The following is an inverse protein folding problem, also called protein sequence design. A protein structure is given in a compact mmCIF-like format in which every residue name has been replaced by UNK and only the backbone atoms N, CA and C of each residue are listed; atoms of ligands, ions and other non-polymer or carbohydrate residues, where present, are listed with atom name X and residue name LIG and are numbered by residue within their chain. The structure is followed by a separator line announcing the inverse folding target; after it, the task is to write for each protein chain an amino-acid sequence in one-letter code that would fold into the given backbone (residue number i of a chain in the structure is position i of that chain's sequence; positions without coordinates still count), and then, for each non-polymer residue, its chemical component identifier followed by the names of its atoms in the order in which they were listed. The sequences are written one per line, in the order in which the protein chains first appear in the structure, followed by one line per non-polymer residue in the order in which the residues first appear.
data_IF_034263603351
#
_entry.id   IF_034263603351
#
_cell.length_a   1.000
_cell.length_b   1.000
_cell.length_c   1.000
_cell.angle_alpha   90.00
_cell.angle_beta   90.00
_cell.angle_gamma   90.00
#
_symmetry.space_group_name_H-M   'P 1'
#
loop_
_entity.id
_entity.type
_entity.pdbx_description
1 polymer ?
#
# COMPACT_ATOMS: atom_id res chain seq x y z
N UNK A 1 -1.10 9.24 14.89
CA UNK A 1 -0.26 7.87 15.19
C UNK A 1 0.64 7.72 14.58
N UNK A 2 1.32 6.92 14.64
CA UNK A 2 2.25 6.06 13.69
C UNK A 2 1.88 5.55 12.85
N UNK A 3 2.19 4.99 11.75
CA UNK A 3 1.78 3.73 11.20
C UNK A 3 2.21 2.52 11.83
N UNK A 4 3.22 2.70 12.26
CA UNK A 4 3.90 1.17 13.07
C UNK A 4 2.91 0.41 13.72
N UNK A 5 2.21 1.83 14.77
CA UNK A 5 1.28 1.38 15.40
C UNK A 5 -0.09 0.18 14.89
N UNK A 6 -0.79 0.82 13.65
CA UNK A 6 -1.35 0.07 12.89
C UNK A 6 -1.31 -0.87 12.63
N UNK A 7 0.52 -1.52 11.66
CA UNK A 7 1.11 -2.20 11.53
C UNK A 7 0.98 -3.25 13.12
N UNK A 8 1.51 -3.03 13.82
CA UNK A 8 1.33 -4.13 15.52
C UNK A 8 0.05 -4.43 15.98
N UNK A 9 -0.56 -3.54 15.81
CA UNK A 9 -1.92 -3.67 16.23
C UNK A 9 -2.36 -5.13 15.60
N UNK A 10 -2.84 -4.66 14.44
CA UNK A 10 -3.16 -5.68 13.20
C UNK A 10 -2.62 -6.91 13.30
N UNK A 11 -1.34 -7.28 13.57
CA UNK A 11 -0.96 -8.69 13.58
C UNK A 11 -1.19 -9.27 14.93
N UNK A 12 -1.18 -8.60 15.95
CA UNK A 12 -1.46 -9.10 17.06
C UNK A 12 -3.02 -9.31 17.23
N UNK A 13 -3.85 -8.70 17.00
CA UNK A 13 -5.22 -8.68 16.35
C UNK A 13 -5.96 -9.26 16.05
N UNK A 14 -5.13 -10.09 15.14
CA UNK A 14 -5.12 -10.91 13.76
C UNK A 14 -6.42 -10.26 12.60
N UNK A 15 -6.07 -8.58 12.47
CA UNK A 15 -7.16 -8.21 11.51
C UNK A 15 -6.50 -7.41 10.52
N UNK A 16 -6.87 -7.40 9.51
CA UNK A 16 -6.39 -6.60 8.50
C UNK A 16 -6.65 -5.11 8.58
N UNK A 17 -5.91 -3.74 8.17
CA UNK A 17 -6.36 -2.68 8.05
C UNK A 17 -6.52 -1.81 6.79
N UNK A 18 -7.70 -1.63 6.42
CA UNK A 18 -8.00 -1.11 4.90
C UNK A 18 -6.57 0.09 4.55
N UNK A 19 -6.78 -0.13 3.29
CA UNK A 19 -5.95 0.94 2.72
C UNK A 19 -6.81 1.62 1.36
N UNK A 20 -7.28 2.52 1.35
CA UNK A 20 -8.18 3.76 0.18
C UNK A 20 -7.21 4.49 -0.27
N UNK A 21 -7.41 3.95 -1.55
CA UNK A 21 -7.12 5.80 -2.34
C UNK A 21 -7.95 6.83 -2.61
N UNK A 22 -7.35 7.93 -2.54
CA UNK A 22 -8.91 9.22 -2.31
C UNK A 22 -7.38 10.19 -2.95
N UNK A 23 -8.46 10.78 -4.24
CA UNK A 23 -7.89 12.21 -5.02
C UNK A 23 -9.05 13.24 -5.11
N UNK A 24 -10.20 12.97 -3.97
CA UNK A 24 -10.88 14.20 -3.80
C UNK A 24 -11.43 14.32 -2.62
N UNK A 25 -12.16 15.29 -1.80
CA UNK A 25 -12.82 15.42 -1.31
C UNK A 25 -13.89 14.87 -0.53
N UNK A 26 -14.43 14.07 -1.98
CA UNK A 26 -16.03 13.39 -1.35
C UNK A 26 -15.72 11.93 -1.35
N UNK A 27 -14.54 11.53 -1.79
CA UNK A 27 -13.98 10.44 -1.73
C UNK A 27 -13.73 10.50 -0.13
N UNK A 28 -12.67 10.88 0.14
CA UNK A 28 -12.35 11.47 1.50
C UNK A 28 -13.26 11.39 2.38
N UNK A 29 -14.69 12.00 2.80
CA UNK A 29 -15.76 11.90 3.07
C UNK A 29 -16.25 10.74 3.60
N UNK A 30 -16.34 9.65 2.47
CA UNK A 30 -17.07 9.11 2.08
C UNK A 30 -16.41 7.42 3.07
N UNK A 31 -15.12 8.13 2.99
CA UNK A 31 -13.42 6.77 4.02
C UNK A 31 -13.92 7.51 5.24
N UNK A 32 -13.78 8.98 5.46
CA UNK A 32 -13.63 8.80 6.82
C UNK A 32 -14.98 8.45 7.54
N UNK A 33 -15.87 8.71 7.10
CA UNK A 33 -17.50 8.31 7.86
C UNK A 33 -17.16 6.60 7.82
N UNK A 34 -17.06 6.08 6.57
CA UNK A 34 -17.35 4.55 7.28
C UNK A 34 -16.36 4.25 7.98
N UNK A 35 -15.27 4.47 8.02
CA UNK A 35 -14.74 4.32 9.52
C UNK A 35 -14.62 5.04 10.40
N UNK A 36 -15.14 5.92 10.82
CA UNK A 36 -15.33 6.52 12.00
C UNK A 36 -16.91 5.64 12.66
N UNK A 37 -17.71 5.12 11.98
CA UNK A 37 -19.00 4.44 11.76
C UNK A 37 -18.37 2.99 12.81
N UNK A 38 -17.50 2.69 11.91
CA UNK A 38 -16.98 0.99 12.64
C UNK A 38 -15.95 1.33 13.78
N UNK A 39 -15.02 2.67 13.67
CA UNK A 39 -14.10 2.60 14.59
C UNK A 39 -12.86 2.33 14.40
N UNK A 40 -13.09 2.05 12.94
CA UNK A 40 -11.66 0.81 12.51
C UNK A 40 -10.67 2.23 11.79
N UNK A 41 -9.55 1.32 12.07
CA UNK A 41 -8.11 2.09 11.40
C UNK A 41 -8.37 2.31 10.26
N UNK A 42 -7.59 3.26 9.77
CA UNK A 42 -7.45 3.20 7.85
C UNK A 42 -6.63 4.01 7.35
N UNK A 43 -6.15 3.60 6.13
CA UNK A 43 -4.85 4.42 5.83
C UNK A 43 -5.33 4.92 4.37
N UNK A 44 -5.30 6.03 4.40
CA UNK A 44 -5.38 6.65 3.18
C UNK A 44 -4.32 6.88 2.40
N UNK A 45 -4.56 6.69 0.73
CA UNK A 45 -3.80 6.34 0.29
C UNK A 45 -3.48 7.60 -1.20
N UNK A 46 -2.34 8.08 -1.46
CA UNK A 46 -2.08 9.13 -2.47
C UNK A 46 -1.14 8.38 -3.46
N UNK A 47 -1.58 7.81 -4.74
CA UNK A 47 -1.09 8.16 -5.35
C UNK A 47 -0.10 9.29 -5.95
N UNK A 48 0.95 9.11 -6.84
CA UNK A 48 1.94 10.05 -7.45
C UNK A 48 0.82 10.97 -8.41
N UNK A 49 0.06 10.26 -9.23
CA UNK A 49 -1.15 10.59 -10.31
C UNK A 49 -2.10 11.46 -9.16
N UNK A 50 -2.86 11.36 -8.06
CA UNK A 50 -3.45 11.51 -6.80
C UNK A 50 -2.80 12.89 -6.59
N UNK A 51 -1.52 12.95 -6.04
CA UNK A 51 -0.81 14.75 -6.04
C UNK A 51 -1.22 15.57 -6.70
N UNK A 52 -0.76 15.09 -8.15
CA UNK A 52 -0.47 15.78 -9.12
C UNK A 52 -2.17 16.82 -9.36
N UNK A 53 -2.59 15.85 -9.29
CA UNK A 53 -3.95 16.43 -9.54
C UNK A 53 -4.97 17.16 -8.27
N UNK A 54 -4.38 16.88 -7.17
CA UNK A 54 -5.10 17.89 -6.16
C UNK A 54 -3.91 18.65 -5.67
N UNK A 55 -3.14 18.61 -5.89
CA UNK A 55 -1.81 19.32 -5.60
C UNK A 55 -1.56 18.92 -3.73
N UNK A 56 -0.12 18.61 -3.78
CA UNK A 56 0.31 17.76 -2.41
C UNK A 56 -0.15 18.64 -1.13
N UNK A 57 -0.32 20.41 -1.47
CA UNK A 57 -0.59 21.29 -0.46
C UNK A 57 -2.12 20.85 -0.12
N UNK A 58 -2.87 20.64 -0.52
CA UNK A 58 -4.51 20.51 -0.68
C UNK A 58 -4.73 19.33 0.32
N UNK A 59 -4.10 18.29 -0.29
CA UNK A 59 -4.00 16.97 0.21
C UNK A 59 -3.50 17.10 1.51
N UNK A 60 -2.44 17.33 2.31
CA UNK A 60 -2.24 17.32 3.53
C UNK A 60 -2.84 18.13 4.26
N UNK A 61 -3.97 19.27 4.09
CA UNK A 61 -4.49 19.75 5.11
C UNK A 61 -5.89 18.74 4.36
N UNK A 62 -6.22 18.44 3.75
CA UNK A 62 -7.53 17.67 3.65
C UNK A 62 -7.35 16.32 4.45
N UNK A 63 -5.72 15.25 4.49
CA UNK A 63 -5.98 14.70 5.16
C UNK A 63 -5.82 14.97 6.82
N UNK A 64 -5.56 16.18 7.17
CA UNK A 64 -5.27 16.52 8.54
C UNK A 64 -6.48 17.26 8.98
N UNK A 65 -6.96 17.34 8.13
CA UNK A 65 -8.95 18.08 8.25
C UNK A 65 -9.85 16.60 8.54
N UNK A 66 -9.52 15.88 8.02
CA UNK A 66 -10.22 14.25 8.15
C UNK A 66 -9.85 13.71 9.46
N UNK A 67 -9.01 14.10 9.93
CA UNK A 67 -8.16 13.82 11.24
C UNK A 67 -9.58 14.68 12.54
N UNK A 68 -9.99 15.72 12.58
CA UNK A 68 -11.20 16.79 12.84
C UNK A 68 -12.01 16.14 12.87
N UNK A 69 -12.43 15.92 11.37
CA UNK A 69 -13.97 15.20 10.98
C UNK A 69 -14.07 14.11 11.72
N UNK A 70 -13.49 12.90 11.53
CA UNK A 70 -13.63 11.71 12.37
C UNK A 70 -13.95 11.86 13.90
N UNK A 71 -13.62 13.06 14.29
CA UNK A 71 -13.57 13.40 16.18
C UNK A 71 -15.07 13.95 15.96
N UNK A 72 -15.63 14.86 14.82
CA UNK A 72 -16.91 15.24 15.05
C UNK A 72 -18.06 13.69 14.99
N UNK A 73 -17.71 13.09 14.12
CA UNK A 73 -18.32 11.88 13.93
C UNK A 73 -18.54 10.77 15.24
N UNK A 74 -17.77 11.28 16.19
CA UNK A 74 -17.56 10.69 17.54
C UNK A 74 -16.55 9.21 17.54
N UNK A 75 -15.84 9.50 16.88
CA UNK A 75 -14.13 8.69 16.77
C UNK A 75 -13.08 10.00 17.57
N UNK A 76 -13.23 9.45 18.52
CA UNK A 76 -12.66 10.27 19.21
C UNK A 76 -11.13 10.40 18.72
N UNK A 77 -10.26 9.01 18.87
CA UNK A 77 -9.20 8.77 18.86
C UNK A 77 -8.77 7.97 17.70
N UNK A 78 -8.92 8.91 16.17
CA UNK A 78 -9.34 8.03 15.30
C UNK A 78 -7.68 7.80 14.44
N UNK A 79 -7.52 6.90 14.42
CA UNK A 79 -6.51 6.12 14.07
C UNK A 79 -6.32 5.94 12.09
N UNK A 80 -5.83 7.47 11.90
CA UNK A 80 -5.47 7.84 10.26
C UNK A 80 -4.01 7.83 9.73
N UNK A 81 -3.53 6.99 8.45
CA UNK A 81 -2.09 6.79 8.07
C UNK A 81 -2.40 7.91 6.81
N UNK A 82 -1.53 8.63 6.59
CA UNK A 82 -1.33 9.23 4.90
C UNK A 82 -0.07 8.34 4.71
N UNK A 83 -0.56 7.28 3.26
CA UNK A 83 0.38 6.92 3.28
C UNK A 83 0.60 7.47 1.91
N UNK A 84 1.99 7.11 0.71
CA UNK A 84 2.16 7.43 -0.14
C UNK A 84 2.13 6.06 -0.81
N UNK A 85 1.21 5.71 -2.23
CA UNK A 85 0.94 4.52 -2.89
C UNK A 85 2.09 4.52 -4.17
N UNK A 86 2.94 3.59 -4.64
CA UNK A 86 3.63 3.33 -5.52
C UNK A 86 4.39 4.81 -5.58
N UNK A 87 5.53 4.95 -4.66
CA UNK A 87 7.16 6.06 -4.48
C UNK A 87 7.58 5.36 -6.15
N UNK A 88 8.09 6.14 -6.84
CA UNK A 88 8.63 5.69 -7.60
C UNK A 88 10.17 6.34 -7.54
N UNK A 89 10.47 6.84 -6.78
CA UNK A 89 11.74 7.47 -6.72
C UNK A 89 12.31 8.25 -5.14
N UNK A 90 13.15 7.78 -4.67
CA UNK A 90 13.36 8.40 -3.54
C UNK A 90 13.24 9.55 -3.11
N UNK A 91 13.25 10.78 -3.99
CA UNK A 91 13.16 12.20 -4.04
C UNK A 91 11.74 12.60 -3.60
N UNK A 92 10.55 11.74 -4.21
CA UNK A 92 9.14 11.97 -4.02
C UNK A 92 8.74 10.93 -2.79
N UNK A 93 9.28 10.17 -2.43
CA UNK A 93 9.37 9.72 -0.77
C UNK A 93 9.55 10.63 0.34
N UNK A 94 11.05 11.25 -0.08
CA UNK A 94 11.43 12.16 1.25
C UNK A 94 10.61 13.54 0.58
N UNK A 95 9.67 13.73 -0.43
CA UNK A 95 9.01 14.96 -0.34
C UNK A 95 7.47 14.74 0.34
N UNK A 96 7.34 13.77 0.34
CA UNK A 96 6.09 13.17 1.27
C UNK A 96 6.39 13.02 2.48
N UNK A 97 7.49 12.62 3.00
CA UNK A 97 7.59 12.51 4.55
C UNK A 97 8.00 14.16 4.93
N UNK A 98 8.88 14.79 4.23
CA UNK A 98 8.76 16.22 4.83
C UNK A 98 7.50 17.08 4.63
N UNK A 99 6.72 16.72 3.94
CA UNK A 99 5.29 17.28 4.40
C UNK A 99 4.44 16.66 5.02
N UNK A 100 4.55 15.53 5.66
CA UNK A 100 3.62 14.92 6.87
C UNK A 100 3.04 13.64 6.33
N UNK A 101 3.40 12.77 5.54
CA UNK A 101 2.85 11.69 5.18
C UNK A 101 3.63 10.84 6.71
N UNK A 102 2.77 10.18 6.92
CA UNK A 102 3.25 9.26 8.30
C UNK A 102 3.92 7.49 7.97
N UNK A 103 3.33 7.63 6.42
CA UNK A 103 4.36 6.19 5.68
C UNK A 103 4.18 6.17 4.18
N UNK A 104 5.44 5.86 3.47
CA UNK A 104 5.42 5.35 1.94
C UNK A 104 6.03 4.45 1.80
N UNK A 105 5.32 4.15 0.36
CA UNK A 105 6.00 2.59 -0.15
C UNK A 105 7.16 3.34 -1.56
N UNK A 106 7.76 2.42 -1.63
CA UNK A 106 8.77 2.97 -2.66
C UNK A 106 8.66 1.87 -3.67
N UNK A 107 7.94 1.76 -4.66
CA UNK A 107 8.11 0.53 -5.41
C UNK A 107 9.96 0.37 -6.94
N UNK A 108 10.23 -0.29 -6.31
CA UNK A 108 11.15 -0.88 -6.99
C UNK A 108 10.98 -1.80 -7.94
N UNK A 109 10.36 -2.86 -7.98
CA UNK A 109 9.77 -3.96 -8.05
C UNK A 109 10.32 -4.08 -9.77
N UNK A 110 10.16 -3.28 -10.55
CA UNK A 110 11.01 -3.55 -12.00
C UNK A 110 11.93 -2.91 -12.30
N UNK A 111 13.17 -3.13 -11.24
CA UNK A 111 14.61 -2.95 -11.54
C UNK A 111 14.79 -4.65 -11.00
N UNK A 112 16.13 -4.46 -11.34
CA UNK A 112 17.00 -5.60 -10.79
C UNK A 112 16.91 -5.88 -9.12
N UNK A 113 17.05 -7.08 -8.41
CA UNK A 113 16.59 -6.94 -7.31
C UNK A 113 17.73 -6.44 -6.56
N UNK A 114 18.89 -6.60 -6.43
CA UNK A 114 20.20 -5.66 -6.18
C UNK A 114 19.63 -3.96 -6.14
N UNK A 115 19.41 -3.35 -7.11
CA UNK A 115 19.34 -2.04 -7.09
C UNK A 115 17.30 -1.75 -6.55
N UNK A 116 16.61 -2.91 -6.65
CA UNK A 116 15.42 -2.51 -5.58
C UNK A 116 15.61 -2.83 -4.02
N UNK A 117 16.35 -3.35 -3.91
CA UNK A 117 16.94 -3.53 -2.43
C UNK A 117 18.09 -2.17 -1.79
N UNK A 118 18.63 -1.61 -2.99
CA UNK A 118 19.59 -0.40 -2.35
C UNK A 118 18.54 0.64 -2.74
N UNK A 119 17.60 0.92 -3.62
CA UNK A 119 16.92 2.27 -3.34
C UNK A 119 15.86 1.58 -2.08
N UNK A 120 15.42 0.73 -1.67
CA UNK A 120 14.56 0.82 -0.74
C UNK A 120 14.82 0.80 0.55
N UNK A 121 16.40 0.32 0.98
CA UNK A 121 17.17 0.91 1.94
C UNK A 121 17.25 2.02 2.32
N UNK A 122 17.44 2.81 1.17
CA UNK A 122 17.76 4.43 0.98
C UNK A 122 16.73 5.01 1.40
N UNK A 123 15.49 4.46 1.23
CA UNK A 123 14.10 5.39 1.74
C UNK A 123 13.76 4.83 3.19
N UNK A 124 13.93 3.94 3.37
CA UNK A 124 14.58 3.61 4.67
C UNK A 124 15.08 4.07 5.73
N UNK A 125 16.69 4.47 5.34
CA UNK A 125 17.41 4.97 5.68
C UNK A 125 16.89 6.54 6.35
N UNK A 126 16.59 7.21 5.42
CA UNK A 126 15.70 8.49 5.69
C UNK A 126 14.49 8.49 6.36
N UNK A 127 13.54 7.81 6.22
CA UNK A 127 12.03 7.80 6.24
C UNK A 127 12.37 7.41 8.35
N UNK A 128 13.31 6.31 8.74
CA UNK A 128 12.98 6.23 10.14
C UNK A 128 13.27 7.08 11.19
N UNK A 129 14.49 8.14 10.46
CA UNK A 129 14.98 9.44 11.26
C UNK A 129 13.70 10.30 11.63
N UNK A 130 12.62 10.28 10.84
CA UNK A 130 11.10 11.32 11.04
C UNK A 130 10.02 9.92 11.67
N UNK A 131 10.38 9.12 12.15
CA UNK A 131 9.06 7.89 12.46
C UNK A 131 8.26 7.49 11.63
N UNK A 132 8.48 7.29 9.93
CA UNK A 132 8.10 7.47 9.02
C UNK A 132 8.15 5.76 8.69
N UNK A 133 7.57 5.10 8.58
CA UNK A 133 7.24 3.90 8.19
C UNK A 133 7.05 3.77 6.60
N UNK A 134 7.77 2.59 6.12
CA UNK A 134 8.23 2.52 4.48
C UNK A 134 7.70 0.71 4.29
N UNK A 135 7.33 0.81 3.29
CA UNK A 135 6.70 -0.50 2.57
C UNK A 135 7.24 -0.69 1.15
N UNK A 136 8.09 -1.84 1.15
CA UNK A 136 8.66 -2.58 -0.25
C UNK A 136 7.74 -3.27 -1.06
N UNK A 137 8.11 -3.58 -2.06
CA UNK A 137 7.59 -4.45 -2.94
C UNK A 137 8.27 -5.88 -3.68
N UNK A 138 8.00 -6.97 -3.62
CA UNK A 138 8.29 -8.33 -4.50
C UNK A 138 7.81 -8.91 -5.35
N UNK A 139 7.95 -8.59 -6.63
CA UNK A 139 6.95 -9.21 -7.66
C UNK A 139 6.31 -7.78 -8.27
N UNK A 140 5.46 -8.64 -9.47
CA UNK A 140 5.18 -7.60 -10.28
C UNK A 140 3.41 -7.80 -10.37
N UNK A 141 2.52 -6.97 -10.21
CA UNK A 141 1.33 -7.31 -10.41
C UNK A 141 0.81 -6.60 -12.01
N UNK A 142 0.23 -7.57 -12.75
CA UNK A 142 -0.05 -7.10 -13.91
C UNK A 142 -1.46 -6.42 -13.57
N UNK A 143 -1.97 -4.96 -14.79
CA UNK A 143 -2.36 -4.14 -14.65
C UNK A 143 -2.25 -2.80 -15.20
N UNK A 144 -3.33 -1.71 -15.20
CA UNK A 144 -2.86 -0.22 -14.68
C UNK A 144 -3.78 0.26 -13.76
N UNK A 145 -3.19 0.96 -12.99
CA UNK A 145 -3.05 2.04 -11.88
C UNK A 145 -2.13 3.13 -11.94
N UNK A 146 -3.07 4.00 -12.26
CA UNK A 146 -2.78 5.68 -12.47
C UNK A 146 -1.21 5.62 -13.71
N UNK A 147 -0.21 5.75 -13.08
CA UNK A 147 1.14 5.95 -14.19
C UNK A 147 1.85 4.43 -13.85
N UNK A 148 1.32 3.24 -12.95
CA UNK A 148 2.23 1.78 -12.64
C UNK A 148 1.14 1.14 -13.59
N UNK A 149 2.12 0.40 -14.97
CA UNK A 149 1.27 -0.63 -16.09
C UNK A 149 2.13 -1.88 -16.16
N UNK A 150 1.98 -2.87 -16.12
CA UNK A 150 2.27 -4.19 -16.34
C UNK A 150 1.38 -5.03 -17.35
N UNK A 151 1.64 -5.43 -18.20
CA UNK A 151 1.17 -6.77 -18.90
C UNK A 151 1.60 -8.03 -18.05
N UNK A 152 2.50 -8.32 -17.35
CA UNK A 152 2.49 -9.69 -16.62
C UNK A 152 2.38 -9.90 -15.64
N UNK A 153 2.60 -10.77 -14.93
CA UNK A 153 2.46 -10.97 -13.76
C UNK A 153 3.94 -11.55 -13.14
N UNK A 154 4.64 -11.39 -12.45
CA UNK A 154 6.08 -12.26 -11.52
C UNK A 154 5.39 -12.26 -10.16
N UNK A 155 5.25 -13.31 -9.36
CA UNK A 155 4.75 -13.18 -8.47
C UNK A 155 6.32 -13.84 -7.55
N UNK A 156 5.62 -12.98 -5.96
CA UNK A 156 6.88 -13.06 -5.12
C UNK A 156 7.41 -14.37 -4.88
N UNK A 157 8.89 -14.32 -4.98
CA UNK A 157 9.64 -15.28 -4.25
C UNK A 157 9.93 -15.53 -3.25
N UNK A 158 9.39 -16.41 -2.55
CA UNK A 158 9.32 -16.20 -1.19
C UNK A 158 10.34 -16.44 -0.35
N UNK A 159 11.72 -17.36 -1.07
CA UNK A 159 13.31 -16.80 -0.89
C UNK A 159 14.03 -15.61 -0.49
N UNK A 160 13.29 -14.82 -1.37
CA UNK A 160 13.79 -13.48 -1.83
C UNK A 160 13.11 -12.64 -0.42
N UNK A 161 12.15 -12.79 0.59
CA UNK A 161 11.77 -11.88 1.10
C UNK A 161 11.67 -12.05 2.32
N UNK A 162 12.84 -12.77 2.82
CA UNK A 162 13.20 -12.52 4.09
C UNK A 162 14.90 -11.62 3.81
N UNK A 163 15.20 -12.52 2.84
CA UNK A 163 16.92 -11.45 2.71
C UNK A 163 16.22 -9.79 2.08
N UNK A 164 15.37 -9.55 1.71
CA UNK A 164 14.72 -8.20 1.11
C UNK A 164 14.36 -7.32 2.40
N UNK A 165 13.83 -7.93 3.25
CA UNK A 165 13.27 -7.64 4.82
C UNK A 165 14.51 -7.21 5.28
N UNK A 166 15.35 -8.70 5.78
CA UNK A 166 16.35 -8.30 6.44
C UNK A 166 17.21 -7.14 5.91
N UNK A 167 17.64 -6.70 4.45
CA UNK A 167 18.45 -5.82 4.43
C UNK A 167 18.16 -4.79 3.77
N UNK A 168 16.70 -4.33 3.71
CA UNK A 168 15.85 -3.15 3.51
C UNK A 168 15.75 -2.32 4.60
N UNK A 169 14.87 -3.47 5.76
CA UNK A 169 14.98 -3.06 7.00
C UNK A 169 13.17 -2.16 6.77
N UNK A 170 12.85 -2.72 5.58
CA UNK A 170 11.29 -2.09 5.32
C UNK A 170 9.86 -2.47 6.71
N UNK A 171 9.06 -1.90 6.68
CA UNK A 171 8.30 -2.08 7.65
C UNK A 171 6.81 -3.06 7.35
N UNK A 172 6.78 -2.80 5.80
CA UNK A 172 5.78 -3.57 5.29
C UNK A 172 6.45 -4.11 3.83
N UNK A 173 5.99 -5.03 3.32
CA UNK A 173 6.26 -5.58 2.15
C UNK A 173 4.86 -5.69 1.44
N UNK A 174 4.81 -5.18 -0.04
CA UNK A 174 3.75 -5.59 -0.62
C UNK A 174 4.49 -7.08 -1.71
N UNK A 175 3.46 -8.09 -1.55
CA UNK A 175 3.57 -9.23 -2.34
C UNK A 175 2.94 -9.33 -3.28
N UNK A 176 3.24 -10.27 -4.48
CA UNK A 176 2.55 -10.60 -5.88
C UNK A 176 2.04 -11.95 -5.57
N UNK A 177 0.76 -11.89 -5.53
CA UNK A 177 -0.11 -13.38 -5.39
C UNK A 177 -0.71 -13.52 -6.69
N UNK A 178 -1.04 -12.76 -7.74
CA UNK A 178 -1.86 -12.72 -8.76
C UNK A 178 -3.25 -12.20 -8.48
N UNK A 179 -3.39 -10.95 -7.45
CA UNK A 179 -4.17 -9.53 -7.99
C UNK A 179 -3.57 -9.21 -9.13
N UNK A 180 -4.55 -7.39 -9.33
CA UNK A 180 -4.11 -7.18 -10.62
C UNK A 180 -4.67 -6.00 -10.17
N UNK A 181 -4.10 -4.44 -10.37
CA UNK A 181 -4.48 -3.66 -10.71
C UNK A 181 -5.33 -3.25 -11.88
N UNK A 182 -6.49 -1.63 -11.10
CA UNK A 182 -7.46 -1.48 -11.59
C UNK A 182 -8.74 -1.92 -12.37
N UNK A 183 -9.83 -1.28 -13.33
CA UNK A 183 -11.08 -1.79 -12.45
C UNK A 183 -11.05 -2.86 -13.26
N UNK A 184 -10.04 -3.17 -14.82
CA UNK A 184 -10.52 -4.10 -15.57
C UNK A 184 -9.23 -5.70 -15.62
N UNK A 185 -9.70 -6.30 -14.57
CA UNK A 185 -8.88 -7.11 -13.64
C UNK A 185 -8.34 -8.44 -14.79
N UNK A 186 -9.33 -9.08 -15.26
CA UNK A 186 -8.84 -10.34 -16.12
C UNK A 186 -9.52 -9.87 -17.41
N UNK A 187 -8.61 -10.19 -18.96
CA UNK A 187 -9.55 -10.58 -19.49
C UNK A 187 -10.04 -12.07 -20.05
N UNK A 188 -11.33 -12.47 -21.00
CA UNK A 188 -12.07 -13.55 -20.94
C UNK A 188 -11.34 -14.93 -21.38
N UNK A 189 -10.25 -14.56 -22.31
CA UNK A 189 -9.28 -15.33 -22.50
C UNK A 189 -8.18 -15.71 -21.13
N UNK A 190 -8.17 -14.83 -20.18
CA UNK A 190 -7.21 -15.67 -18.84
C UNK A 190 -8.24 -15.97 -17.68
N UNK A 191 -9.31 -16.17 -18.54
CA UNK A 191 -10.59 -16.67 -17.25
C UNK A 191 -10.65 -18.13 -17.77
N UNK A 192 -11.00 -19.34 -16.83
CA UNK A 192 -11.52 -20.49 -16.95
C UNK A 192 -12.87 -20.51 -17.14
N UNK A 193 -13.80 -21.29 -17.46
CA UNK A 193 -15.29 -21.18 -17.43
C UNK A 193 -15.98 -22.34 -16.06
N UNK A 194 -16.41 -21.74 -15.30
CA UNK A 194 -16.83 -23.03 -14.37
C UNK A 194 -18.14 -23.92 -15.00
N UNK A 195 -18.91 -25.42 -13.83
CA UNK A 195 -19.46 -26.06 -14.27
C UNK A 195 -20.64 -24.73 -14.53
N UNK A 196 -21.23 -23.78 -14.47
CA UNK A 196 -22.29 -22.69 -14.94
C UNK A 196 -22.00 -22.07 -15.69
N UNK A 197 -20.99 -22.10 -16.04
CA UNK A 197 -20.70 -21.44 -17.37
C UNK A 197 -20.05 -19.79 -17.11
N UNK A 198 -20.23 -19.36 -15.71
CA UNK A 198 -19.40 -18.48 -15.76
C UNK A 198 -18.00 -18.20 -15.77
N UNK A 199 -17.56 -17.17 -15.96
CA UNK A 199 -15.67 -16.21 -15.83
C UNK A 199 -15.42 -16.36 -14.61
N UNK A 200 -14.55 -17.14 -14.40
CA UNK A 200 -13.77 -17.24 -13.02
C UNK A 200 -12.47 -16.53 -13.20
N UNK A 201 -12.06 -15.70 -12.67
CA UNK A 201 -10.37 -15.50 -12.79
C UNK A 201 -9.63 -16.44 -12.70
N UNK A 202 -8.22 -16.43 -12.86
CA UNK A 202 -7.20 -17.12 -12.18
C UNK A 202 -7.26 -17.30 -10.48
N UNK A 203 -6.92 -18.57 -9.79
CA UNK A 203 -6.78 -18.57 -8.51
C UNK A 203 -5.62 -17.18 -7.76
N UNK A 204 -5.91 -17.11 -6.98
CA UNK A 204 -4.60 -16.26 -5.67
C UNK A 204 -3.54 -17.35 -5.65
N UNK A 205 -2.67 -17.39 -5.85
CA UNK A 205 -1.08 -18.32 -5.45
C UNK A 205 -1.09 -17.89 -3.83
N UNK A 206 -1.81 -18.33 -3.02
CA UNK A 206 -1.73 -18.90 -1.51
C UNK A 206 -0.73 -19.41 -1.08
N UNK A 207 -0.02 -20.63 -1.86
CA UNK A 207 0.94 -21.06 -1.42
C UNK A 207 1.95 -19.82 -1.28
N UNK A 208 2.58 -19.11 -2.35
CA UNK A 208 3.23 -17.92 -2.32
C UNK A 208 3.18 -17.51 -0.80
N UNK A 209 1.54 -17.02 -0.13
CA UNK A 209 1.99 -16.79 1.01
C UNK A 209 1.83 -17.21 1.81
N UNK A 210 1.30 -18.68 2.40
CA UNK A 210 2.16 -19.54 2.92
C UNK A 210 3.99 -19.97 3.12
N UNK A 211 4.15 -19.87 2.17
CA UNK A 211 5.62 -19.93 2.00
C UNK A 211 6.46 -18.48 2.86
N UNK A 212 5.70 -17.50 2.34
CA UNK A 212 6.17 -16.67 2.99
C UNK A 212 6.14 -16.50 4.51
N UNK A 213 4.81 -16.81 5.03
CA UNK A 213 4.67 -16.60 6.19
C UNK A 213 5.13 -17.58 7.26
N UNK A 214 5.61 -19.25 6.42
CA UNK A 214 6.51 -20.24 7.09
C UNK A 214 7.83 -19.83 7.48
N UNK A 215 8.29 -18.79 6.98
CA UNK A 215 9.86 -18.21 7.06
C UNK A 215 9.81 -16.17 7.76
N UNK A 216 8.86 -16.27 7.67
CA UNK A 216 8.81 -14.39 9.15
C UNK A 216 8.63 -15.02 9.81
N UNK A 217 9.28 -14.83 11.20
CA UNK A 217 8.88 -14.99 12.66
C UNK A 217 7.68 -13.80 13.29
#
# INVERSE_FOLDING_TARGET
VGSEMCIRDSIKGGYAVPAFNFNNMEQLQAIIKAAAEDKSPVILQVSKGARNYANPILLRYMAQGAVEYAKTLGWEHPQIVLHLDHGDSFELCKDCIEHGFSSVMIDGSHLPYEENVALTKKVVDYAHQYDVTVEGELGVLAGVEDEVSSDHHTYTDPEEVIDFATRTGCDSLAISIGTSHGAYKFKPEQCTRNADGKLVPPPLAFDVLDAVMEKLP
#
